data_IF_500250365408
#
_entry.id   IF_500250365408
#
_cell.length_a   1.000
_cell.length_b   1.000
_cell.length_c   1.000
_cell.angle_alpha   90.00
_cell.angle_beta   90.00
_cell.angle_gamma   90.00
#
_symmetry.space_group_name_H-M   'P 1'
#
loop_
_entity.id
_entity.type
_entity.pdbx_description
1 polymer ?
#
# COMPACT_ATOMS: atom_id res chain seq x y z
N UNK A 1 68.40 40.22 17.54
CA UNK A 1 67.86 40.51 16.46
C UNK A 1 66.94 40.96 16.77
N UNK A 2 65.88 41.77 15.85
CA UNK A 2 64.85 42.42 15.81
C UNK A 2 64.17 42.40 13.96
N UNK A 3 63.03 41.58 13.96
CA UNK A 3 62.46 41.49 12.30
C UNK A 3 61.25 42.19 12.58
N UNK A 4 61.12 42.98 11.33
CA UNK A 4 59.99 43.26 11.15
C UNK A 4 58.75 42.02 10.40
N UNK A 5 57.58 42.02 10.80
CA UNK A 5 56.69 40.31 10.19
C UNK A 5 56.75 40.77 8.80
N UNK A 6 56.01 41.92 8.73
CA UNK A 6 55.69 42.81 7.25
C UNK A 6 57.13 43.11 6.82
N UNK A 7 56.73 43.24 5.63
CA UNK A 7 57.98 43.99 4.63
C UNK A 7 57.69 45.35 4.25
N UNK A 8 56.89 46.17 4.36
CA UNK A 8 56.15 47.06 4.36
C UNK A 8 56.10 48.02 5.93
N UNK A 9 55.80 47.21 6.94
CA UNK A 9 56.36 47.70 8.35
C UNK A 9 54.93 47.51 9.05
N UNK A 10 53.95 47.02 8.63
CA UNK A 10 52.44 46.93 9.05
C UNK A 10 52.61 45.95 9.66
N UNK A 11 51.37 46.03 10.57
CA UNK A 11 51.17 44.82 12.07
C UNK A 11 50.41 43.65 11.07
N UNK A 12 51.04 42.84 11.77
CA UNK A 12 50.21 40.94 11.19
C UNK A 12 49.51 40.42 12.14
N UNK A 13 48.16 39.95 11.78
CA UNK A 13 47.47 39.48 12.45
C UNK A 13 47.86 37.84 12.52
N UNK A 14 48.38 37.80 13.90
CA UNK A 14 48.57 35.93 14.12
C UNK A 14 47.87 35.64 15.08
N UNK A 15 46.45 35.70 14.82
CA UNK A 15 45.54 35.41 15.79
C UNK A 15 44.63 33.96 15.18
N UNK A 16 44.76 34.10 13.76
CA UNK A 16 44.73 32.92 12.96
C UNK A 16 45.10 31.60 12.99
N UNK A 17 46.42 32.13 13.39
CA UNK A 17 47.71 31.03 13.33
C UNK A 17 48.09 30.03 14.71
N UNK A 18 47.93 28.64 14.83
CA UNK A 18 48.00 27.77 16.04
C UNK A 18 49.67 28.24 16.49
N UNK A 19 50.46 27.80 15.27
CA UNK A 19 51.76 27.25 15.89
C UNK A 19 52.82 28.56 15.03
N UNK A 20 54.12 28.28 15.48
CA UNK A 20 55.23 29.13 14.51
C UNK A 20 56.57 27.96 15.01
N UNK A 21 56.68 28.15 13.34
CA UNK A 21 58.09 27.27 13.40
C UNK A 21 59.32 27.95 12.92
N UNK A 22 60.15 27.45 14.03
CA UNK A 22 61.50 28.32 13.86
C UNK A 22 62.49 27.36 13.57
N UNK A 23 63.28 27.68 12.69
CA UNK A 23 64.69 27.56 11.84
C UNK A 23 66.05 28.48 12.92
N UNK A 24 66.02 27.86 13.62
CA UNK A 24 67.36 28.99 14.74
C UNK A 24 68.45 27.84 15.26
N UNK A 25 69.42 28.47 15.27
CA UNK A 25 71.25 27.77 15.73
C UNK A 25 71.24 29.21 16.29
N UNK A 26 71.89 28.53 17.69
CA UNK A 26 72.45 29.75 18.78
C UNK A 26 73.61 28.69 18.96
N UNK A 27 74.85 29.43 19.07
CA UNK A 27 76.19 29.00 19.25
C UNK A 27 77.17 30.05 20.47
N UNK A 28 77.42 29.70 21.29
CA UNK A 28 78.26 30.56 22.32
C UNK A 28 79.02 29.86 23.25
N UNK A 29 79.74 30.16 24.53
CA UNK A 29 80.41 29.92 25.47
C UNK A 29 79.49 29.03 26.35
N UNK A 30 79.35 28.00 26.97
CA UNK A 30 78.88 26.84 27.81
C UNK A 30 77.53 25.57 27.02
N UNK A 31 77.25 24.94 27.50
CA UNK A 31 76.62 23.79 27.05
C UNK A 31 74.90 24.13 27.27
N UNK A 32 74.85 25.31 27.79
CA UNK A 32 73.10 25.57 27.84
C UNK A 32 73.04 26.67 26.98
N UNK A 33 72.27 27.09 25.63
CA UNK A 33 71.50 28.01 24.75
C UNK A 33 70.49 28.45 24.87
N UNK A 34 70.07 29.43 26.09
CA UNK A 34 68.64 29.53 26.23
C UNK A 34 68.64 30.86 25.36
N UNK A 35 66.97 30.79 24.24
CA UNK A 35 66.51 31.78 23.52
C UNK A 35 65.81 32.42 23.94
N UNK A 36 65.16 33.14 24.25
CA UNK A 36 63.96 33.97 24.01
C UNK A 36 63.53 34.70 22.94
N UNK A 37 62.10 34.49 22.81
CA UNK A 37 61.34 35.27 21.22
C UNK A 37 60.64 35.80 21.94
N UNK A 38 60.39 36.95 21.24
CA UNK A 38 59.23 37.99 21.37
C UNK A 38 58.81 38.35 20.18
N UNK A 39 56.99 38.46 20.47
CA UNK A 39 56.14 38.76 19.29
C UNK A 39 55.78 40.12 20.19
N UNK A 40 55.87 40.76 19.35
CA UNK A 40 55.65 42.78 19.55
C UNK A 40 54.51 42.87 19.12
N UNK A 41 53.25 43.45 20.07
CA UNK A 41 51.86 44.06 19.55
C UNK A 41 51.93 45.26 19.87
N UNK A 42 51.68 45.51 18.84
CA UNK A 42 51.57 47.32 17.89
C UNK A 42 50.28 47.78 18.30
N UNK A 43 49.24 47.59 18.91
CA UNK A 43 47.87 47.91 19.41
C UNK A 43 47.79 49.63 19.89
N UNK A 44 47.05 50.24 18.92
CA UNK A 44 47.01 51.49 19.45
C UNK A 44 46.64 52.16 21.00
N UNK A 45 46.06 51.53 21.46
CA UNK A 45 45.37 51.33 23.18
C UNK A 45 47.00 51.53 24.14
N UNK A 46 48.12 50.96 23.97
CA UNK A 46 49.15 51.06 24.91
C UNK A 46 50.47 51.38 24.04
N UNK A 47 50.12 51.34 22.13
CA UNK A 47 51.58 51.96 21.67
C UNK A 47 51.57 53.23 21.24
N UNK A 48 51.65 53.85 21.81
CA UNK A 48 51.09 55.67 21.34
C UNK A 48 52.34 56.17 20.66
N UNK A 49 53.82 55.76 20.67
CA UNK A 49 54.74 56.67 20.82
C UNK A 49 55.18 55.68 19.32
N UNK A 50 55.04 54.56 19.30
CA UNK A 50 55.85 53.63 18.21
C UNK A 50 56.94 53.11 18.48
N UNK A 51 57.55 53.65 19.68
CA UNK A 51 58.85 52.92 20.30
C UNK A 51 58.79 51.62 20.39
N UNK A 52 60.11 51.06 21.11
CA UNK A 52 60.37 49.54 20.96
C UNK A 52 59.76 49.35 22.68
N UNK A 53 59.92 50.15 23.24
CA UNK A 53 59.50 50.10 25.12
C UNK A 53 57.81 49.86 24.65
N UNK A 54 57.19 50.69 24.00
CA UNK A 54 55.57 50.62 24.17
C UNK A 54 54.63 49.48 23.48
N UNK A 55 55.55 48.61 22.79
CA UNK A 55 55.05 47.34 22.27
C UNK A 55 55.38 46.51 22.98
N UNK A 56 53.89 45.68 23.49
CA UNK A 56 53.71 44.76 24.22
C UNK A 56 54.12 43.38 24.05
N UNK A 57 55.11 43.36 24.87
CA UNK A 57 56.57 42.08 24.65
C UNK A 57 55.50 40.57 24.74
N UNK A 58 54.96 39.76 23.88
CA UNK A 58 54.74 38.53 23.81
C UNK A 58 56.23 37.55 24.05
N UNK A 59 56.38 36.85 25.21
CA UNK A 59 57.80 36.47 25.67
C UNK A 59 57.33 34.71 25.44
N UNK A 60 58.41 33.99 25.09
CA UNK A 60 58.30 32.61 25.18
C UNK A 60 60.85 32.51 25.41
N UNK A 61 60.59 31.46 26.12
CA UNK A 61 61.82 31.12 26.79
C UNK A 61 62.00 29.73 26.30
N UNK A 62 62.95 29.14 26.10
CA UNK A 62 62.80 27.57 25.76
C UNK A 62 64.87 27.60 25.67
N UNK A 63 65.35 26.13 25.87
CA UNK A 63 66.21 25.98 25.66
C UNK A 63 66.82 25.57 24.22
N UNK A 64 67.40 26.23 23.30
CA UNK A 64 67.79 25.62 21.95
C UNK A 64 68.80 24.52 22.19
N UNK A 65 69.16 24.49 23.06
CA UNK A 65 70.20 23.05 22.48
C UNK A 65 69.48 21.83 22.80
N UNK A 66 68.30 21.78 23.65
CA UNK A 66 67.70 20.58 23.62
C UNK A 66 66.40 20.57 23.15
N UNK A 67 65.86 21.43 21.62
CA UNK A 67 65.19 21.10 20.66
C UNK A 67 66.02 20.64 19.34
N UNK A 68 64.78 19.76 18.59
CA UNK A 68 65.57 19.69 17.34
C UNK A 68 64.88 20.67 16.24
N UNK A 69 65.71 20.91 15.27
CA UNK A 69 65.30 21.98 14.82
C UNK A 69 64.22 21.43 12.96
N UNK A 70 63.36 21.71 12.67
CA UNK A 70 62.81 23.29 13.33
C UNK A 70 62.07 22.93 14.94
N UNK A 71 61.98 24.13 15.33
CA UNK A 71 61.31 24.15 16.90
C UNK A 71 59.81 24.48 16.44
N UNK A 72 58.83 24.10 16.24
CA UNK A 72 57.29 24.03 16.67
C UNK A 72 56.90 24.69 18.01
N UNK A 73 56.68 26.11 17.86
CA UNK A 73 56.25 26.59 18.86
C UNK A 73 54.79 26.96 18.54
N UNK A 74 53.72 26.41 19.94
CA UNK A 74 51.85 26.64 19.91
C UNK A 74 52.33 28.57 20.32
N UNK A 75 51.42 28.75 19.47
CA UNK A 75 51.14 30.32 19.59
C UNK A 75 51.04 30.87 21.13
N UNK A 76 50.23 30.32 21.81
CA UNK A 76 49.16 30.10 22.99
C UNK A 76 50.66 30.29 24.46
N UNK A 77 51.50 29.35 23.82
CA UNK A 77 52.57 30.22 25.08
C UNK A 77 53.17 30.73 25.20
N UNK A 78 53.18 31.56 24.51
CA UNK A 78 53.75 33.05 24.57
C UNK A 78 52.85 33.46 26.20
N UNK A 79 53.53 34.52 26.80
CA UNK A 79 53.08 34.96 27.77
C UNK A 79 53.45 36.31 27.90
N UNK A 80 52.62 37.22 28.42
CA UNK A 80 53.36 38.86 28.28
C UNK A 80 54.40 38.59 29.20
N UNK A 81 54.90 39.65 28.52
CA UNK A 81 56.46 39.88 29.41
C UNK A 81 56.39 40.25 31.04
N UNK A 82 56.30 39.63 32.06
CA UNK A 82 56.20 40.40 33.49
C UNK A 82 56.42 41.68 33.64
N UNK A 83 57.77 42.14 33.55
CA UNK A 83 58.04 43.70 33.80
C UNK A 83 57.20 44.54 32.67
N UNK A 84 56.80 43.78 31.34
CA UNK A 84 56.02 45.52 30.76
C UNK A 84 54.47 45.73 31.62
N UNK A 85 54.35 43.91 32.31
CA UNK A 85 52.67 44.47 32.67
C UNK A 85 52.89 45.18 34.32
N UNK A 86 54.51 45.10 34.59
CA UNK A 86 54.80 45.84 36.42
C UNK A 86 54.73 47.57 35.43
N UNK A 87 55.26 47.51 34.29
CA UNK A 87 55.56 49.05 33.74
C UNK A 87 54.60 50.02 33.47
N UNK A 88 53.23 49.22 32.88
CA UNK A 88 52.46 49.73 32.04
C UNK A 88 51.01 48.94 32.73
N UNK A 89 49.97 49.27 33.93
CA UNK A 89 49.30 49.26 34.56
C UNK A 89 47.72 49.09 33.30
N UNK A 90 47.40 48.06 33.12
CA UNK A 90 46.29 48.59 32.30
C UNK A 90 44.86 47.44 32.52
N UNK A 91 43.50 47.45 31.91
CA UNK A 91 42.25 46.87 32.84
C UNK A 91 42.84 44.94 32.27
N UNK A 92 41.86 44.42 33.15
CA UNK A 92 42.75 43.25 33.07
C UNK A 92 42.14 42.17 32.19
N UNK A 93 41.60 42.88 30.86
CA UNK A 93 41.10 42.39 29.90
C UNK A 93 42.15 42.85 28.54
N UNK A 94 43.39 43.59 28.91
CA UNK A 94 44.25 43.61 28.13
C UNK A 94 45.80 43.40 28.61
N UNK A 95 45.49 42.77 29.74
CA UNK A 95 46.65 42.68 30.51
C UNK A 95 47.18 40.60 29.47
N UNK A 96 46.24 40.14 29.29
CA UNK A 96 46.34 38.58 28.14
C UNK A 96 47.45 38.77 26.89
N UNK A 97 47.99 37.66 26.92
CA UNK A 97 48.53 37.51 25.54
C UNK A 97 47.47 38.18 24.26
N UNK A 98 48.00 39.15 23.61
CA UNK A 98 47.32 39.43 22.30
C UNK A 98 48.58 39.31 21.22
N UNK A 99 47.58 38.28 20.33
CA UNK A 99 48.61 38.41 18.69
C UNK A 99 47.91 39.12 17.72
N UNK A 100 46.94 40.13 17.81
CA UNK A 100 46.15 40.81 16.50
C UNK A 100 46.94 41.50 15.61
N UNK A 101 47.92 42.11 16.57
CA UNK A 101 48.72 43.46 15.90
C UNK A 101 50.20 43.31 16.21
N UNK A 102 50.72 42.34 15.62
CA UNK A 102 52.42 41.96 15.52
C UNK A 102 52.92 42.53 14.60
N UNK A 103 53.46 43.49 15.30
CA UNK A 103 54.74 44.38 14.44
C UNK A 103 56.37 43.66 14.18
N UNK A 104 56.58 42.77 15.25
CA UNK A 104 57.85 42.97 14.98
C UNK A 104 58.07 41.06 16.01
N UNK A 105 59.10 40.46 15.21
CA UNK A 105 59.53 38.94 15.82
C UNK A 105 61.02 39.81 16.64
N UNK A 106 61.31 39.26 18.01
CA UNK A 106 62.29 39.88 18.17
C UNK A 106 63.09 38.58 18.97
N UNK A 107 64.47 38.29 18.93
CA UNK A 107 65.35 36.92 19.05
C UNK A 107 66.44 37.32 20.32
N UNK A 108 66.83 37.24 21.49
CA UNK A 108 67.60 37.71 22.77
C UNK A 108 67.84 35.92 23.11
N UNK A 109 68.89 35.85 23.47
CA UNK A 109 70.00 35.93 24.58
C UNK A 109 68.85 35.31 26.03
N UNK A 110 68.86 34.17 26.79
CA UNK A 110 68.04 34.24 27.80
C UNK A 110 68.87 34.71 29.50
N UNK A 111 67.98 34.40 30.04
CA UNK A 111 69.12 35.04 31.43
C UNK A 111 70.03 34.23 32.13
N UNK A 112 69.58 33.15 31.93
CA UNK A 112 70.51 31.80 32.43
C UNK A 112 71.77 31.47 31.03
N UNK A 113 72.32 32.23 30.65
CA UNK A 113 73.61 31.69 29.84
C UNK A 113 74.65 32.92 30.11
N UNK A 114 75.89 32.01 30.01
CA UNK A 114 76.96 32.42 30.44
C UNK A 114 77.78 33.90 29.90
N UNK A 115 78.67 34.34 30.66
CA UNK A 115 79.37 35.70 30.02
C UNK A 115 79.82 35.27 29.08
N UNK A 116 79.90 36.10 27.41
CA UNK A 116 80.53 35.88 26.60
C UNK A 116 79.63 36.09 24.89
N UNK A 117 80.39 36.05 24.34
CA UNK A 117 80.02 36.60 22.29
C UNK A 117 78.95 35.21 22.42
N UNK A 118 77.88 35.16 22.23
CA UNK A 118 76.66 34.28 21.73
C UNK A 118 76.06 34.96 20.17
N UNK A 119 76.36 34.39 19.31
CA UNK A 119 75.60 34.47 17.62
C UNK A 119 74.34 33.60 17.84
N UNK A 120 73.32 34.17 17.42
CA UNK A 120 71.87 33.55 16.78
C UNK A 120 71.85 33.99 15.83
N UNK A 121 71.47 32.40 14.80
CA UNK A 121 71.28 32.40 13.12
C UNK A 121 69.87 32.29 12.97
N UNK A 122 69.45 32.50 12.49
CA UNK A 122 67.43 32.72 12.28
C UNK A 122 67.12 32.68 10.74
N UNK A 123 67.36 31.01 10.48
CA UNK A 123 66.81 30.61 8.58
C UNK A 123 65.61 30.93 8.34
N UNK A 124 64.98 30.92 9.06
CA UNK A 124 63.18 31.30 8.43
C UNK A 124 62.36 31.17 9.97
N UNK A 125 61.24 31.30 9.99
CA UNK A 125 59.83 31.55 10.73
C UNK A 125 58.79 31.20 9.94
N UNK A 126 58.32 30.44 10.33
CA UNK A 126 56.68 29.70 9.11
C UNK A 126 55.52 29.91 10.51
N UNK A 127 54.39 30.59 10.08
CA UNK A 127 53.05 30.50 10.77
C UNK A 127 52.69 29.76 9.66
N UNK A 128 51.78 28.79 10.74
CA UNK A 128 50.46 27.99 10.51
C UNK A 128 49.19 27.83 11.19
N UNK A 129 47.95 27.99 10.54
CA UNK A 129 46.82 27.69 10.94
C UNK A 129 45.90 26.97 9.70
N UNK A 130 44.68 26.78 10.28
CA UNK A 130 43.89 26.32 9.57
C UNK A 130 42.99 27.10 9.43
N UNK A 131 42.59 26.65 7.81
CA UNK A 131 41.69 27.49 6.80
C UNK A 131 40.19 27.46 7.25
N UNK A 132 39.60 26.10 8.25
CA UNK A 132 38.43 25.95 8.38
C UNK A 132 38.42 25.50 9.86
N UNK A 133 37.72 26.04 11.08
CA UNK A 133 38.06 24.94 12.39
C UNK A 133 37.27 24.06 11.47
N UNK A 134 37.57 22.59 12.14
CA UNK A 134 37.38 21.01 11.95
C UNK A 134 36.00 21.12 12.39
N UNK A 135 35.14 21.64 13.54
CA UNK A 135 33.85 21.50 13.73
C UNK A 135 33.18 22.18 12.68
N UNK A 136 33.32 23.02 11.87
CA UNK A 136 32.72 24.21 10.83
C UNK A 136 32.61 23.32 9.89
N UNK A 137 33.81 22.60 9.42
CA UNK A 137 34.11 21.77 8.37
C UNK A 137 33.03 20.39 8.36
N UNK A 138 33.13 19.60 9.62
CA UNK A 138 31.90 19.06 10.14
C UNK A 138 30.47 18.63 9.97
N UNK A 139 30.64 20.12 10.57
CA UNK A 139 28.98 20.29 10.45
C UNK A 139 28.25 20.68 8.74
N UNK A 140 29.05 21.48 8.07
CA UNK A 140 28.93 21.64 6.85
C UNK A 140 28.98 20.07 5.89
N UNK A 141 29.66 19.21 6.61
CA UNK A 141 29.93 17.66 5.92
C UNK A 141 28.09 17.22 5.96
N UNK A 142 27.58 17.15 7.51
CA UNK A 142 26.83 16.77 7.81
C UNK A 142 25.28 17.40 7.08
N UNK A 143 25.57 18.89 7.07
CA UNK A 143 24.26 19.39 6.26
C UNK A 143 24.07 19.13 4.69
N UNK A 144 25.36 18.83 3.78
CA UNK A 144 25.01 18.10 2.50
C UNK A 144 24.51 16.68 2.59
N UNK A 145 25.26 15.73 3.49
CA UNK A 145 24.39 14.29 3.63
C UNK A 145 22.72 14.62 3.75
N UNK A 146 22.54 15.33 5.41
CA UNK A 146 21.25 16.18 5.18
C UNK A 146 19.91 16.74 4.73
N UNK A 147 20.55 17.34 2.94
CA UNK A 147 20.22 17.76 1.96
C UNK A 147 20.04 16.47 0.96
N UNK A 148 21.13 15.47 0.63
CA UNK A 148 20.84 14.41 -0.47
C UNK A 148 19.59 13.78 0.24
N UNK A 149 19.86 13.04 1.75
CA UNK A 149 19.10 12.47 2.00
C UNK A 149 17.18 13.25 1.82
N UNK A 150 16.86 14.22 2.36
CA UNK A 150 15.83 14.76 2.16
C UNK A 150 15.71 15.17 0.44
N UNK A 151 16.05 15.42 -0.33
CA UNK A 151 16.15 15.27 -1.93
C UNK A 151 15.84 13.82 -2.01
N UNK A 152 15.84 12.88 -1.58
CA UNK A 152 15.42 11.60 -1.68
C UNK A 152 14.61 11.00 -1.35
N UNK A 153 13.91 11.54 -0.32
CA UNK A 153 12.88 11.30 0.72
C UNK A 153 11.63 11.82 -0.47
N UNK A 154 12.11 12.95 -0.64
CA UNK A 154 10.78 14.05 -1.50
C UNK A 154 10.52 13.20 -3.03
N UNK A 155 11.97 12.74 -4.04
CA UNK A 155 12.02 12.08 -4.83
C UNK A 155 10.71 10.99 -4.55
N UNK A 156 11.46 9.85 -3.75
CA UNK A 156 10.72 8.53 -3.59
C UNK A 156 9.28 9.05 -3.32
N UNK A 157 8.79 9.99 -2.38
CA UNK A 157 7.52 10.18 -1.74
C UNK A 157 7.03 10.37 -2.85
N UNK A 158 7.09 11.42 -4.13
CA UNK A 158 6.95 11.85 -4.78
C UNK A 158 6.25 10.59 -6.45
N UNK A 159 7.10 9.82 -6.50
CA UNK A 159 6.77 8.17 -6.91
C UNK A 159 6.29 7.08 -6.52
N UNK A 160 6.59 7.02 -5.18
CA UNK A 160 5.46 6.30 -4.32
C UNK A 160 3.68 6.74 -4.76
N UNK A 161 3.65 8.19 -4.78
CA UNK A 161 2.52 8.74 -4.90
C UNK A 161 1.71 7.94 -5.81
N UNK A 162 2.78 8.31 -7.37
CA UNK A 162 1.97 8.31 -8.52
C UNK A 162 1.96 6.50 -8.76
N UNK A 163 2.13 5.76 -8.21
CA UNK A 163 2.20 4.09 -7.96
C UNK A 163 0.75 3.84 -7.58
N UNK A 164 0.91 4.60 -6.23
CA UNK A 164 -0.33 4.17 -5.52
C UNK A 164 -1.65 4.55 -6.19
N UNK A 165 -1.60 6.20 -6.94
CA UNK A 165 -2.72 6.37 -8.09
C UNK A 165 -3.08 5.61 -9.11
N UNK A 166 -2.10 4.67 -9.44
CA UNK A 166 -1.97 3.90 -10.52
C UNK A 166 -2.53 2.71 -10.19
N UNK A 167 -2.25 2.29 -9.39
CA UNK A 167 -2.49 0.94 -7.94
C UNK A 167 -4.57 1.01 -8.09
N UNK A 168 -4.54 2.03 -7.68
CA UNK A 168 -6.34 2.49 -6.84
C UNK A 168 -7.20 1.97 -8.50
N UNK A 169 -6.73 3.07 -9.33
CA UNK A 169 -7.55 3.14 -10.96
C UNK A 169 -7.57 1.82 -11.04
N UNK A 170 -6.22 0.58 -11.09
CA UNK A 170 -6.75 -0.73 -11.38
C UNK A 170 -7.68 -1.52 -11.04
N UNK A 171 -7.48 -1.20 -9.38
CA UNK A 171 -7.72 -1.73 -8.70
C UNK A 171 -9.96 -1.48 -8.88
N UNK A 172 -9.90 -0.53 -8.78
CA UNK A 172 -11.42 0.33 -9.06
C UNK A 172 -11.95 -0.56 -10.84
N UNK A 173 -11.13 -0.04 -11.71
CA UNK A 173 -11.33 -0.88 -13.25
C UNK A 173 -11.67 -2.91 -13.04
N UNK A 174 -11.07 -2.95 -12.11
CA UNK A 174 -10.88 -4.76 -11.81
C UNK A 174 -12.24 -5.00 -11.33
N UNK A 175 -12.68 -4.42 -10.27
CA UNK A 175 -13.73 -4.17 -9.35
C UNK A 175 -15.08 -3.72 -10.01
N UNK A 176 -15.41 -3.30 -11.52
CA UNK A 176 -16.48 -2.97 -12.31
C UNK A 176 -16.51 -3.50 -13.40
N UNK A 177 -15.02 -4.10 -13.61
CA UNK A 177 -14.94 -5.52 -15.18
C UNK A 177 -15.88 -6.95 -13.99
N UNK A 178 -15.58 -7.32 -13.03
CA UNK A 178 -15.89 -8.32 -11.90
C UNK A 178 -17.68 -8.23 -11.75
N UNK A 179 -17.84 -6.86 -11.18
CA UNK A 179 -19.37 -6.45 -11.08
C UNK A 179 -20.52 -6.75 -12.71
N UNK A 180 -19.98 -6.27 -13.63
CA UNK A 180 -20.04 -6.62 -15.15
C UNK A 180 -20.46 -7.86 -15.37
N UNK A 181 -19.28 -8.71 -15.41
CA UNK A 181 -19.27 -9.81 -15.23
C UNK A 181 -20.36 -10.68 -14.54
N UNK A 182 -20.27 -10.39 -13.42
CA UNK A 182 -21.23 -11.21 -12.39
C UNK A 182 -22.55 -11.17 -12.78
N UNK A 183 -23.14 -9.65 -13.54
CA UNK A 183 -24.12 -9.33 -13.75
C UNK A 183 -25.08 -10.08 -15.11
N UNK A 184 -23.79 -10.43 -15.55
CA UNK A 184 -23.68 -10.80 -17.39
C UNK A 184 -24.15 -12.15 -16.94
N UNK A 185 -23.69 -13.51 -15.93
CA UNK A 185 -23.51 -14.56 -14.82
C UNK A 185 -24.48 -14.76 -15.04
N UNK A 186 -25.46 -13.92 -14.07
CA UNK A 186 -26.68 -13.87 -13.40
C UNK A 186 -28.04 -13.83 -14.87
N UNK A 187 -27.79 -12.92 -15.60
CA UNK A 187 -28.75 -12.99 -16.48
C UNK A 187 -28.55 -14.15 -17.09
N UNK A 188 -27.22 -14.86 -17.72
CA UNK A 188 -26.84 -15.96 -17.98
C UNK A 188 -28.02 -17.29 -17.84
N UNK A 189 -27.33 -17.09 -16.37
CA UNK A 189 -28.00 -18.03 -15.46
C UNK A 189 -30.19 -18.06 -15.86
N UNK A 190 -30.67 -16.85 -15.19
CA UNK A 190 -32.01 -16.42 -15.48
C UNK A 190 -32.18 -16.88 -16.65
N UNK A 191 -31.78 -16.54 -17.89
CA UNK A 191 -32.20 -17.31 -19.35
C UNK A 191 -31.86 -18.71 -19.40
N UNK A 192 -31.06 -19.29 -18.67
CA UNK A 192 -30.36 -20.85 -19.07
C UNK A 192 -31.84 -21.71 -18.53
N UNK A 193 -32.53 -20.67 -17.09
CA UNK A 193 -33.27 -21.77 -16.25
C UNK A 193 -34.81 -21.59 -16.23
N UNK A 194 -34.77 -20.19 -17.02
CA UNK A 194 -36.60 -20.03 -16.97
C UNK A 194 -36.94 -20.21 -18.28
N UNK A 195 -38.17 -20.60 -18.67
CA UNK A 195 -38.96 -20.04 -19.91
C UNK A 195 -38.75 -18.89 -20.51
N UNK A 196 -38.60 -17.96 -21.27
CA UNK A 196 -38.90 -16.87 -21.90
C UNK A 196 -40.31 -16.33 -22.39
N UNK A 197 -40.94 -17.51 -22.57
CA UNK A 197 -42.85 -17.25 -22.76
C UNK A 197 -43.34 -16.89 -21.35
N UNK A 198 -43.72 -17.77 -20.95
CA UNK A 198 -44.12 -17.94 -19.62
C UNK A 198 -43.69 -17.62 -18.18
N UNK A 199 -42.40 -17.44 -17.96
CA UNK A 199 -41.59 -17.28 -17.05
C UNK A 199 -41.34 -17.72 -15.55
N UNK A 200 -41.81 -19.46 -15.58
CA UNK A 200 -41.64 -20.71 -15.05
C UNK A 200 -40.04 -20.68 -15.33
N UNK A 201 -40.24 -22.33 -14.13
CA UNK A 201 -38.75 -22.98 -14.76
C UNK A 201 -38.60 -23.24 -15.90
N UNK A 202 -37.47 -23.38 -16.51
CA UNK A 202 -37.61 -24.54 -17.90
C UNK A 202 -37.12 -25.61 -17.11
N UNK A 203 -37.23 -27.11 -17.85
CA UNK A 203 -36.49 -28.27 -17.81
C UNK A 203 -35.13 -28.19 -16.95
N UNK A 204 -34.16 -27.25 -17.67
CA UNK A 204 -33.24 -27.11 -16.89
C UNK A 204 -33.12 -26.64 -15.59
N UNK A 205 -33.98 -25.73 -15.51
CA UNK A 205 -34.25 -25.18 -14.39
C UNK A 205 -34.63 -26.03 -12.82
N UNK A 206 -35.55 -26.31 -13.74
CA UNK A 206 -36.34 -27.70 -12.81
C UNK A 206 -34.87 -28.38 -12.19
N UNK A 207 -34.98 -29.57 -13.08
CA UNK A 207 -33.39 -30.13 -12.76
C UNK A 207 -32.75 -29.56 -11.75
N UNK A 208 -31.87 -28.15 -11.93
CA UNK A 208 -30.79 -27.43 -11.30
C UNK A 208 -31.71 -27.67 -9.59
N UNK A 209 -32.88 -27.11 -9.37
CA UNK A 209 -33.71 -26.65 -8.35
C UNK A 209 -33.96 -28.28 -7.29
N UNK A 210 -34.27 -29.20 -8.38
CA UNK A 210 -34.48 -30.70 -7.49
C UNK A 210 -33.20 -30.80 -7.03
N UNK A 211 -31.87 -30.89 -7.74
CA UNK A 211 -30.85 -31.40 -7.87
C UNK A 211 -30.25 -30.70 -5.77
N UNK A 212 -30.29 -29.07 -5.89
CA UNK A 212 -30.22 -28.55 -4.97
C UNK A 212 -30.61 -28.94 -3.46
N UNK A 213 -32.21 -28.80 -3.89
CA UNK A 213 -33.26 -29.50 -3.13
C UNK A 213 -32.82 -31.05 -2.07
N UNK A 214 -32.62 -31.81 -2.82
CA UNK A 214 -32.43 -33.09 -2.66
C UNK A 214 -30.68 -33.40 -2.41
N UNK A 215 -29.93 -32.60 -2.42
CA UNK A 215 -28.57 -32.68 -1.82
C UNK A 215 -28.34 -32.29 -0.55
N UNK A 216 -29.38 -31.16 0.13
CA UNK A 216 -29.08 -30.27 1.15
C UNK A 216 -29.88 -31.04 2.18
N UNK A 217 -31.26 -31.64 2.07
CA UNK A 217 -32.18 -32.10 2.88
C UNK A 217 -33.09 -33.10 2.53
N UNK A 218 -32.27 -34.83 2.31
CA UNK A 218 -33.13 -35.66 1.08
C UNK A 218 -34.71 -36.10 1.87
N UNK A 219 -34.26 -35.81 3.69
CA UNK A 219 -35.44 -36.84 4.09
C UNK A 219 -36.79 -35.56 4.23
N UNK A 220 -36.20 -34.54 3.82
CA UNK A 220 -37.34 -33.05 3.85
C UNK A 220 -38.09 -32.37 2.30
N UNK A 221 -37.43 -33.69 2.06
CA UNK A 221 -38.10 -33.62 0.78
C UNK A 221 -39.17 -34.78 0.37
N UNK A 222 -39.62 -35.86 0.50
CA UNK A 222 -39.99 -36.67 -0.05
C UNK A 222 -41.14 -37.07 1.28
N UNK A 223 -41.99 -37.74 1.13
CA UNK A 223 -42.62 -38.18 -0.08
C UNK A 223 -42.58 -36.84 -1.38
N UNK A 224 -42.43 -37.69 -2.33
CA UNK A 224 -42.21 -36.32 -3.54
C UNK A 224 -43.93 -36.57 -4.60
N UNK A 225 -44.49 -35.86 -4.76
CA UNK A 225 -45.56 -36.27 -6.38
C UNK A 225 -45.29 -35.61 -7.32
N UNK A 226 -44.95 -35.85 -8.37
CA UNK A 226 -44.84 -35.59 -9.94
C UNK A 226 -46.24 -35.47 -10.55
N UNK A 227 -46.21 -34.59 -10.69
CA UNK A 227 -47.78 -34.19 -11.62
C UNK A 227 -47.73 -33.55 -13.25
N UNK A 228 -47.74 -34.50 -14.32
CA UNK A 228 -47.24 -33.67 -15.47
C UNK A 228 -48.80 -32.89 -16.36
N UNK A 229 -48.82 -31.96 -16.64
CA UNK A 229 -50.13 -31.54 -17.17
C UNK A 229 -49.95 -30.75 -19.02
N UNK A 230 -50.86 -31.28 -19.68
CA UNK A 230 -50.81 -30.85 -21.02
C UNK A 230 -52.01 -30.28 -21.55
N UNK A 231 -51.97 -29.43 -21.93
CA UNK A 231 -53.24 -28.80 -22.76
C UNK A 231 -53.84 -29.63 -23.49
N UNK A 232 -55.26 -29.85 -23.75
CA UNK A 232 -55.77 -30.67 -24.69
C UNK A 232 -56.01 -30.23 -25.74
N UNK A 233 -55.54 -30.38 -26.98
CA UNK A 233 -55.77 -29.94 -28.20
C UNK A 233 -54.83 -28.54 -28.57
N UNK A 234 -53.89 -28.22 -27.95
CA UNK A 234 -53.22 -27.50 -28.01
C UNK A 234 -52.72 -26.75 -29.44
N UNK A 235 -52.52 -27.71 -30.72
CA UNK A 235 -51.78 -27.68 -31.66
C UNK A 235 -53.25 -27.10 -32.85
N UNK A 236 -54.20 -27.60 -32.21
CA UNK A 236 -56.03 -27.23 -32.88
C UNK A 236 -55.97 -25.80 -32.87
N UNK A 237 -55.67 -25.51 -31.42
CA UNK A 237 -55.51 -23.55 -30.75
C UNK A 237 -54.73 -23.22 -31.79
N UNK A 238 -53.13 -23.45 -31.99
CA UNK A 238 -52.68 -22.20 -32.86
C UNK A 238 -52.95 -22.58 -34.21
N UNK A 239 -53.02 -24.04 -35.06
CA UNK A 239 -53.59 -23.55 -36.04
C UNK A 239 -54.54 -23.06 -36.46
N UNK A 240 -55.92 -22.74 -35.66
CA UNK A 240 -57.26 -22.00 -35.96
C UNK A 240 -57.28 -20.91 -35.70
N UNK A 241 -56.39 -20.30 -34.61
CA UNK A 241 -55.95 -19.00 -34.13
C UNK A 241 -54.49 -18.11 -34.36
N UNK A 242 -53.80 -19.05 -34.37
CA UNK A 242 -52.56 -18.64 -34.99
C UNK A 242 -51.56 -18.50 -33.58
N UNK A 243 -50.34 -18.64 -33.54
CA UNK A 243 -49.56 -19.03 -32.91
C UNK A 243 -49.34 -17.42 -31.23
N UNK A 244 -49.58 -16.35 -31.89
CA UNK A 244 -49.76 -14.70 -30.99
C UNK A 244 -50.87 -15.30 -29.69
N UNK A 245 -52.11 -16.10 -30.21
CA UNK A 245 -53.06 -16.68 -29.57
C UNK A 245 -52.79 -17.98 -28.51
N UNK A 246 -52.19 -18.35 -28.99
CA UNK A 246 -51.30 -20.03 -28.31
C UNK A 246 -50.61 -19.71 -27.65
N UNK A 247 -49.73 -18.37 -27.86
CA UNK A 247 -48.91 -17.66 -26.79
C UNK A 247 -49.54 -17.29 -25.43
N UNK A 248 -50.45 -15.96 -25.72
CA UNK A 248 -51.29 -15.62 -24.91
C UNK A 248 -51.91 -16.82 -23.70
N UNK A 249 -52.51 -18.15 -24.30
CA UNK A 249 -52.97 -18.74 -23.73
C UNK A 249 -51.88 -19.59 -22.69
N UNK A 250 -50.59 -20.21 -23.67
CA UNK A 250 -49.66 -20.35 -22.60
C UNK A 250 -49.20 -19.92 -21.20
N UNK A 251 -49.00 -18.18 -21.97
CA UNK A 251 -48.97 -17.40 -20.77
C UNK A 251 -49.91 -17.05 -19.65
N UNK A 252 -51.27 -17.57 -19.86
CA UNK A 252 -52.27 -17.00 -18.82
C UNK A 252 -52.55 -18.74 -18.43
N UNK A 253 -52.26 -19.74 -19.03
CA UNK A 253 -52.22 -20.99 -18.12
C UNK A 253 -51.23 -20.83 -17.11
N UNK A 254 -49.78 -20.40 -17.21
CA UNK A 254 -48.68 -20.61 -16.41
C UNK A 254 -48.88 -19.95 -15.11
N UNK A 255 -49.56 -17.82 -15.55
CA UNK A 255 -50.24 -17.63 -14.27
C UNK A 255 -51.58 -18.17 -13.48
N UNK A 256 -52.35 -19.30 -14.03
CA UNK A 256 -53.69 -19.62 -13.48
C UNK A 256 -52.76 -20.98 -12.54
N UNK A 257 -51.86 -21.70 -13.29
CA UNK A 257 -51.22 -23.03 -12.53
C UNK A 257 -50.73 -22.53 -11.21
N UNK A 258 -49.55 -21.32 -11.41
CA UNK A 258 -48.85 -20.70 -10.32
C UNK A 258 -49.88 -20.05 -9.53
N UNK A 259 -51.29 -19.25 -9.28
CA UNK A 259 -51.63 -18.78 -8.68
C UNK A 259 -52.17 -19.76 -7.91
N UNK A 260 -52.74 -21.03 -8.34
CA UNK A 260 -53.06 -22.70 -7.42
C UNK A 260 -52.42 -23.18 -6.96
N UNK A 261 -51.30 -23.48 -6.86
CA UNK A 261 -50.26 -24.09 -6.20
C UNK A 261 -49.57 -23.52 -5.22
N UNK A 262 -48.99 -23.97 -4.05
CA UNK A 262 -48.32 -23.80 -2.90
C UNK A 262 -46.71 -22.89 -3.06
N UNK A 263 -46.27 -22.08 -2.49
CA UNK A 263 -45.14 -21.70 -2.75
C UNK A 263 -44.14 -22.67 -2.85
N UNK A 264 -44.00 -23.39 -2.22
CA UNK A 264 -42.81 -24.65 -1.82
C UNK A 264 -43.22 -25.52 -2.96
N UNK A 265 -44.34 -25.55 -3.97
CA UNK A 265 -43.85 -26.35 -5.26
C UNK A 265 -43.12 -26.05 -6.30
N UNK A 266 -42.69 -26.83 -6.99
CA UNK A 266 -42.22 -26.44 -8.08
C UNK A 266 -42.58 -26.54 -9.51
N UNK A 267 -43.05 -25.80 -10.24
CA UNK A 267 -43.85 -25.39 -11.54
C UNK A 267 -42.83 -25.10 -12.43
N UNK A 268 -42.84 -26.19 -13.40
CA UNK A 268 -41.99 -25.59 -14.69
C UNK A 268 -42.70 -25.95 -16.18
N UNK A 269 -42.06 -25.11 -17.40
CA UNK A 269 -42.46 -25.28 -18.38
C UNK A 269 -41.67 -26.64 -18.99
N UNK A 270 -42.05 -27.56 -19.33
CA UNK A 270 -41.34 -29.19 -19.79
C UNK A 270 -41.57 -29.34 -21.21
N UNK A 271 -42.11 -29.16 -21.92
CA UNK A 271 -42.50 -28.89 -23.19
C UNK A 271 -43.09 -27.74 -23.93
N UNK A 272 -43.64 -27.77 -25.27
CA UNK A 272 -44.08 -27.09 -25.96
C UNK A 272 -45.61 -26.39 -25.43
N UNK A 273 -46.60 -27.42 -25.11
CA UNK A 273 -47.80 -27.75 -24.42
C UNK A 273 -47.60 -27.96 -22.97
N UNK A 274 -46.42 -28.51 -22.44
CA UNK A 274 -46.37 -29.33 -21.74
C UNK A 274 -46.12 -28.96 -19.82
N UNK A 275 -46.36 -29.03 -18.83
CA UNK A 275 -46.10 -28.38 -17.71
C UNK A 275 -45.90 -29.27 -16.82
N UNK A 276 -44.87 -29.45 -15.84
CA UNK A 276 -44.19 -30.38 -14.83
C UNK A 276 -44.58 -29.48 -13.67
N UNK A 277 -45.38 -30.04 -12.25
CA UNK A 277 -45.53 -29.62 -11.21
C UNK A 277 -44.84 -30.73 -10.32
N UNK A 278 -44.01 -30.38 -9.33
CA UNK A 278 -43.56 -31.44 -8.29
C UNK A 278 -43.74 -30.81 -6.86
N UNK A 279 -44.06 -31.64 -6.14
CA UNK A 279 -44.88 -31.31 -4.95
C UNK A 279 -43.85 -31.97 -3.85
N UNK A 280 -43.54 -31.17 -3.23
CA UNK A 280 -42.62 -31.80 -2.39
C UNK A 280 -43.47 -32.10 -1.06
N UNK A 281 -43.35 -33.53 -0.10
CA UNK A 281 -43.51 -33.91 1.39
C UNK A 281 -44.89 -33.86 0.91
N UNK A 282 -45.48 -34.09 -0.35
CA UNK A 282 -47.09 -34.64 -0.48
C UNK A 282 -47.17 -35.62 -1.38
N UNK A 283 -47.95 -36.37 -0.75
CA UNK A 283 -48.46 -37.98 -1.20
C UNK A 283 -49.54 -37.93 -2.35
N UNK A 284 -49.45 -38.89 -2.90
CA UNK A 284 -50.32 -38.92 -4.45
C UNK A 284 -51.97 -38.31 -3.96
N UNK A 285 -52.26 -39.33 -3.20
CA UNK A 285 -53.85 -38.70 -2.96
C UNK A 285 -53.88 -37.11 -2.99
N UNK A 286 -53.09 -36.39 -2.02
CA UNK A 286 -53.47 -35.03 -2.15
C UNK A 286 -52.81 -34.41 -3.13
N UNK A 287 -52.20 -34.78 -3.44
CA UNK A 287 -51.29 -34.40 -5.25
C UNK A 287 -52.55 -34.69 -6.11
N UNK A 288 -53.24 -35.86 -6.20
CA UNK A 288 -55.14 -36.19 -6.77
C UNK A 288 -55.72 -35.02 -7.11
N UNK A 289 -56.26 -34.70 -5.79
CA UNK A 289 -56.98 -33.81 -4.97
C UNK A 289 -56.56 -31.88 -5.81
N UNK A 290 -55.20 -31.58 -6.02
CA UNK A 290 -54.83 -30.43 -6.25
C UNK A 290 -54.55 -30.47 -7.94
N UNK A 291 -54.55 -31.81 -7.98
CA UNK A 291 -54.52 -31.84 -9.65
C UNK A 291 -55.83 -31.58 -10.54
N UNK A 292 -57.02 -32.39 -9.45
CA UNK A 292 -58.36 -32.18 -9.48
C UNK A 292 -59.11 -31.16 -10.02
N UNK A 293 -58.35 -29.77 -8.72
CA UNK A 293 -58.69 -28.55 -8.66
C UNK A 293 -58.39 -28.14 -9.95
N UNK A 294 -56.93 -28.22 -10.26
CA UNK A 294 -56.48 -27.44 -11.66
C UNK A 294 -57.33 -27.28 -12.57
N UNK A 295 -57.60 -29.13 -12.99
CA UNK A 295 -58.34 -29.03 -14.07
C UNK A 295 -59.80 -28.63 -13.94
N UNK A 296 -59.92 -28.16 -13.11
CA UNK A 296 -61.65 -27.80 -12.70
C UNK A 296 -61.46 -26.48 -13.03
N UNK A 297 -60.24 -25.71 -12.44
CA UNK A 297 -59.83 -24.36 -12.37
C UNK A 297 -59.38 -24.06 -14.06
N UNK A 298 -59.13 -24.67 -14.72
CA UNK A 298 -58.73 -24.49 -16.52
C UNK A 298 -59.83 -24.99 -16.84
N UNK A 299 -60.91 -25.89 -16.99
CA UNK A 299 -62.53 -25.64 -17.80
C UNK A 299 -63.09 -24.66 -17.16
N UNK A 300 -63.00 -23.92 -16.08
CA UNK A 300 -64.15 -23.18 -15.86
C UNK A 300 -63.29 -21.38 -16.05
N UNK A 301 -61.84 -21.29 -16.35
CA UNK A 301 -61.62 -20.26 -16.81
C UNK A 301 -62.06 -19.67 -18.04
N UNK A 302 -61.99 -18.32 -18.13
CA UNK A 302 -62.19 -17.51 -19.76
C UNK A 302 -60.60 -17.63 -20.38
N UNK A 303 -60.46 -18.20 -21.62
CA UNK A 303 -59.31 -17.81 -21.89
C UNK A 303 -59.37 -17.26 -23.20
N UNK A 304 -57.85 -16.54 -24.12
CA UNK A 304 -58.20 -15.32 -24.55
C UNK A 304 -59.15 -15.97 -25.81
N UNK A 305 -59.40 -15.09 -27.10
CA UNK A 305 -60.40 -15.17 -27.86
C UNK A 305 -61.55 -15.95 -27.68
N UNK A 306 -61.72 -16.39 -26.43
CA UNK A 306 -63.21 -16.80 -25.46
C UNK A 306 -63.02 -18.29 -25.80
N UNK A 307 -61.83 -18.80 -25.82
CA UNK A 307 -61.57 -20.37 -26.05
C UNK A 307 -61.91 -21.45 -24.74
N UNK A 308 -62.37 -22.32 -25.11
CA UNK A 308 -62.70 -23.19 -24.19
C UNK A 308 -61.78 -24.28 -23.88
N UNK A 309 -60.87 -24.31 -23.14
CA UNK A 309 -59.70 -25.40 -22.76
C UNK A 309 -60.06 -26.27 -21.69
N UNK A 310 -59.36 -27.81 -22.03
CA UNK A 310 -59.22 -28.41 -20.77
C UNK A 310 -57.54 -29.39 -20.86
N UNK A 311 -56.93 -29.77 -19.97
CA UNK A 311 -55.99 -30.08 -19.57
C UNK A 311 -56.14 -31.54 -19.37
N UNK A 312 -55.30 -32.53 -18.94
CA UNK A 312 -54.80 -33.96 -19.21
C UNK A 312 -53.74 -34.09 -18.18
N UNK A 313 -54.12 -34.25 -17.22
CA UNK A 313 -53.12 -34.97 -16.00
C UNK A 313 -52.22 -36.14 -15.98
N UNK A 314 -51.07 -36.71 -15.59
CA UNK A 314 -50.87 -37.42 -14.80
C UNK A 314 -49.71 -37.56 -13.48
N UNK A 315 -50.32 -38.01 -12.44
CA UNK A 315 -50.14 -38.35 -11.16
C UNK A 315 -48.83 -39.13 -11.04
N UNK A 316 -47.40 -39.52 -10.11
CA UNK A 316 -46.86 -40.58 -9.54
C UNK A 316 -46.00 -39.87 -8.43
N UNK A 317 -46.31 -40.97 -7.47
CA UNK A 317 -45.12 -40.96 -5.87
C UNK A 317 -43.73 -40.90 -6.36
N UNK A 318 -42.98 -40.39 -5.79
CA UNK A 318 -41.47 -40.87 -5.42
C UNK A 318 -41.42 -40.79 -4.00
N UNK A 319 -41.20 -42.00 -3.20
CA UNK A 319 -40.58 -41.64 -2.10
C UNK A 319 -39.08 -41.79 -1.74
N UNK A 320 -38.24 -41.38 -2.47
CA UNK A 320 -36.92 -41.13 -2.50
C UNK A 320 -36.64 -40.78 -3.91
N UNK A 321 -34.87 -40.04 -3.58
CA UNK A 321 -34.28 -39.95 -4.65
C UNK A 321 -34.07 -41.08 -6.07
N UNK A 322 -33.49 -42.23 -5.12
CA UNK A 322 -34.19 -43.31 -6.62
C UNK A 322 -35.31 -43.28 -7.35
N UNK A 323 -35.97 -42.67 -6.95
CA UNK A 323 -37.32 -43.39 -7.19
C UNK A 323 -38.01 -42.10 -8.54
N UNK A 324 -37.33 -41.72 -8.21
CA UNK A 324 -37.73 -39.71 -9.12
C UNK A 324 -38.14 -40.32 -10.63
N UNK A 325 -36.47 -40.91 -10.96
CA UNK A 325 -37.03 -41.05 -12.25
C UNK A 325 -38.41 -42.04 -12.98
N UNK A 326 -38.10 -42.85 -12.14
CA UNK A 326 -39.46 -44.03 -12.43
C UNK A 326 -40.73 -43.38 -11.78
N UNK A 327 -41.07 -41.99 -11.08
CA UNK A 327 -42.22 -41.25 -10.90
C UNK A 327 -41.93 -40.10 -12.14
N UNK A 328 -41.55 -39.64 -12.63
CA UNK A 328 -41.49 -38.59 -14.04
C UNK A 328 -41.85 -40.10 -15.58
N UNK A 329 -41.19 -40.55 -15.04
CA UNK A 329 -42.03 -41.56 -16.06
C UNK A 329 -43.49 -42.56 -16.16
N UNK A 330 -43.43 -42.32 -14.49
CA UNK A 330 -44.78 -43.11 -14.27
C UNK A 330 -46.18 -41.97 -14.74
N UNK A 331 -45.64 -41.01 -14.44
CA UNK A 331 -46.43 -39.55 -14.14
C UNK A 331 -47.06 -39.05 -15.59
N UNK A 332 -46.04 -39.30 -16.63
CA UNK A 332 -45.94 -38.91 -18.00
C UNK A 332 -46.57 -39.74 -18.61
N UNK A 333 -46.56 -40.88 -18.44
CA UNK A 333 -47.33 -42.16 -19.06
C UNK A 333 -48.97 -42.39 -17.99
N UNK A 334 -49.12 -42.03 -17.42
CA UNK A 334 -50.70 -41.65 -16.23
C UNK A 334 -51.22 -40.62 -17.73
N UNK A 335 -50.51 -39.30 -17.92
CA UNK A 335 -51.24 -38.08 -18.35
C UNK A 335 -51.14 -38.78 -20.07
N UNK A 336 -50.58 -39.55 -20.78
CA UNK A 336 -50.79 -40.14 -21.97
C UNK A 336 -52.14 -41.04 -21.64
N UNK A 337 -52.26 -41.58 -20.20
CA UNK A 337 -53.68 -42.27 -20.53
C UNK A 337 -54.96 -41.48 -20.68
N UNK A 338 -54.50 -40.24 -19.56
CA UNK A 338 -55.67 -39.53 -19.43
C UNK A 338 -56.32 -39.04 -21.05
N UNK A 339 -55.19 -38.52 -21.87
CA UNK A 339 -55.67 -38.21 -23.26
C UNK A 339 -56.12 -39.24 -24.04
N UNK A 340 -55.93 -41.08 -23.85
CA UNK A 340 -56.40 -41.76 -24.59
C UNK A 340 -58.10 -42.26 -24.04
N UNK A 341 -57.91 -41.89 -22.52
CA UNK A 341 -59.49 -42.23 -21.79
C UNK A 341 -60.53 -40.76 -22.11
N UNK A 342 -60.18 -40.22 -23.05
CA UNK A 342 -60.74 -39.13 -23.13
C UNK A 342 -60.59 -37.56 -22.93
N UNK A 343 -59.54 -37.77 -22.54
CA UNK A 343 -59.19 -36.22 -21.96
C UNK A 343 -59.59 -35.26 -20.72
N UNK A 344 -59.28 -34.64 -20.55
CA UNK A 344 -60.28 -33.45 -19.51
C UNK A 344 -60.07 -34.42 -17.88
N UNK A 345 -59.38 -34.96 -17.25
CA UNK A 345 -59.26 -35.70 -16.20
C UNK A 345 -57.72 -36.01 -15.72
N UNK A 346 -57.83 -36.63 -14.46
CA UNK A 346 -56.33 -36.80 -13.69
C UNK A 346 -56.08 -38.35 -14.02
N UNK A 347 -55.33 -38.61 -13.64
CA UNK A 347 -54.96 -40.28 -14.02
C UNK A 347 -53.78 -40.60 -12.76
N UNK A 348 -53.99 -41.61 -12.08
CA UNK A 348 -52.59 -42.14 -10.92
C UNK A 348 -52.03 -43.18 -11.68
N UNK A 349 -50.77 -43.18 -11.79
CA UNK A 349 -50.13 -44.49 -11.63
C UNK A 349 -48.71 -44.18 -10.40
N UNK A 350 -48.82 -45.82 -10.36
CA UNK A 350 -47.34 -45.95 -9.04
C UNK A 350 -46.22 -46.05 -10.26
N UNK A 351 -45.46 -45.46 -9.35
CA UNK A 351 -43.83 -45.72 -9.75
C UNK A 351 -43.65 -47.12 -9.53
N UNK A 352 -42.69 -47.89 -10.50
CA UNK A 352 -42.68 -49.53 -10.39
C UNK A 352 -41.19 -48.97 -9.65
N UNK A 353 -41.18 -49.96 -8.21
CA UNK A 353 -40.00 -50.00 -8.08
C UNK A 353 -38.79 -50.57 -8.92
N UNK A 354 -38.02 -50.11 -9.42
CA UNK A 354 -36.60 -50.83 -9.71
C UNK A 354 -36.24 -51.15 -8.97
N UNK A 355 -36.23 -53.21 -9.20
CA UNK A 355 -35.06 -54.02 -8.77
C UNK A 355 -33.80 -53.00 -8.80
N UNK A 356 -33.09 -52.79 -7.35
CA UNK A 356 -31.87 -52.58 -7.38
C UNK A 356 -31.05 -54.13 -7.87
N UNK A 357 -30.28 -54.46 -9.07
CA UNK A 357 -29.51 -55.15 -9.49
C UNK A 357 -28.78 -56.10 -7.93
N UNK A 358 -28.86 -56.87 -7.87
CA UNK A 358 -28.35 -57.95 -6.20
C UNK A 358 -26.97 -57.79 -6.31
#
# INVERSE_FOLDING_TARGET
>A
MQLPLAADGSNVDLSDFDRMRLWVRVSGPGERHELRVFLRNADAAYARSGALADLKPHELVFDASKERMPVDVELRRFMVASWWVQAHPQPLKDSGPELNQVKLLSLTTGGAVPPGSHTIELEAAEFRGVWVAPATFRLGVIGAWMLVITAYLLWDWRRSRKTLGQLLRRKNELQQANAKLKARSQDFEAKAHHDPLTGLRNRRGLQHDVALLTQAQEELFFPLTVVFVDIDHFKQINDAHGHDVGDAVLQQFAQLLQANVQREDLLARWGGEEFLLLMPQTVAGEAMMVAERLRQCIEQASWPAGLTLTSSFGVAQADGAQAMEAALKAADAAMYQSKQQGRNRVQLKVAERGTAPD
#
